data_IF_392216666195
#
_entry.id   IF_392216666195
#
_cell.length_a   1.000
_cell.length_b   1.000
_cell.length_c   1.000
_cell.angle_alpha   90.00
_cell.angle_beta   90.00
_cell.angle_gamma   90.00
#
_symmetry.space_group_name_H-M   'P 1'
#
loop_
_entity.id
_entity.type
_entity.pdbx_description
1 polymer ?
#
# COMPACT_ATOMS: atom_id res chain seq x y z
N UNK A 1 -5.85 55.91 31.36
CA UNK A 1 -5.58 54.44 30.77
C UNK A 1 -6.22 53.53 31.36
N UNK A 2 -6.86 52.49 30.96
CA UNK A 2 -7.16 51.44 31.39
C UNK A 2 -6.94 50.20 30.03
N UNK A 3 -6.47 49.58 30.36
CA UNK A 3 -5.52 47.74 29.80
C UNK A 3 -6.31 47.36 29.81
N UNK A 4 -7.15 46.34 29.03
CA UNK A 4 -7.97 45.10 28.61
C UNK A 4 -7.26 44.07 28.03
N UNK A 5 -6.83 43.47 28.94
CA UNK A 5 -5.64 42.11 28.09
C UNK A 5 -6.78 40.87 28.30
N UNK A 6 -7.37 41.14 26.95
CA UNK A 6 -7.56 39.33 26.50
C UNK A 6 -6.57 38.57 26.58
N UNK A 7 -6.58 37.68 26.95
CA UNK A 7 -5.94 36.13 27.37
C UNK A 7 -7.26 35.41 26.29
N UNK A 8 -6.81 34.83 24.89
CA UNK A 8 -7.39 33.95 24.01
C UNK A 8 -6.39 32.29 24.96
N UNK A 9 -7.39 31.67 25.14
CA UNK A 9 -7.22 29.97 25.37
C UNK A 9 -7.26 29.62 24.18
N UNK A 10 -5.99 29.29 23.51
CA UNK A 10 -6.27 28.22 22.26
C UNK A 10 -5.97 26.78 22.85
N UNK A 11 -7.21 26.41 22.70
CA UNK A 11 -7.16 25.01 23.22
C UNK A 11 -6.44 23.75 21.77
N UNK A 12 -5.46 23.57 22.39
CA UNK A 12 -4.44 22.79 21.32
C UNK A 12 -5.84 20.94 21.31
N UNK A 13 -6.67 20.98 20.52
CA UNK A 13 -7.13 19.41 20.42
C UNK A 13 -5.78 18.42 19.97
N UNK A 14 -4.80 17.93 20.82
CA UNK A 14 -3.76 16.76 20.53
C UNK A 14 -4.94 15.66 19.81
N UNK A 15 -5.07 15.41 18.74
CA UNK A 15 -5.85 14.08 17.83
C UNK A 15 -4.50 12.83 18.77
N UNK A 16 -5.31 12.49 19.40
CA UNK A 16 -4.68 11.05 20.26
C UNK A 16 -4.22 10.02 18.68
N UNK A 17 -2.97 10.30 18.35
CA UNK A 17 -2.96 9.12 17.59
C UNK A 17 -2.77 7.72 18.26
N UNK A 18 -3.59 7.37 17.93
CA UNK A 18 -3.96 5.65 19.02
C UNK A 18 -2.19 4.86 18.46
N UNK A 19 -1.89 4.02 19.11
CA UNK A 19 -1.09 3.34 19.10
C UNK A 19 -1.48 2.16 17.77
N UNK A 20 -0.82 2.11 16.24
CA UNK A 20 -1.08 0.81 16.22
C UNK A 20 -0.66 -0.49 16.92
N UNK A 21 -1.52 -1.45 16.66
CA UNK A 21 -0.36 -2.17 17.13
C UNK A 21 0.16 -2.98 16.10
N UNK A 22 1.24 -3.83 16.60
CA UNK A 22 2.21 -4.92 15.77
C UNK A 22 1.59 -6.26 15.48
N UNK A 23 0.84 -6.87 14.35
CA UNK A 23 0.69 -8.43 14.15
C UNK A 23 1.69 -8.93 13.39
N UNK A 24 1.53 -10.20 13.43
CA UNK A 24 2.40 -10.88 12.17
C UNK A 24 1.39 -11.28 11.23
N UNK A 25 2.19 -11.34 10.24
CA UNK A 25 1.40 -11.69 8.76
C UNK A 25 1.12 -13.13 8.55
N UNK A 26 0.53 -13.66 8.05
CA UNK A 26 0.17 -15.27 7.81
C UNK A 26 1.80 -16.06 6.87
N UNK A 27 2.49 -16.91 7.90
CA UNK A 27 3.95 -17.20 7.46
C UNK A 27 3.51 -18.02 5.78
N UNK A 28 2.77 -17.95 5.29
CA UNK A 28 2.48 -18.30 4.03
C UNK A 28 1.72 -17.05 2.71
N UNK A 29 1.47 -16.09 3.62
CA UNK A 29 1.22 -14.80 2.99
C UNK A 29 1.91 -13.94 2.10
N UNK A 30 1.67 -13.93 0.89
CA UNK A 30 1.76 -12.77 -0.33
C UNK A 30 1.17 -11.92 -1.30
N UNK A 31 1.92 -11.01 -2.09
CA UNK A 31 1.52 -10.66 -2.56
C UNK A 31 1.63 -11.12 -4.30
N UNK A 32 1.08 -11.89 -5.40
CA UNK A 32 1.05 -12.40 -6.31
C UNK A 32 0.93 -10.91 -7.37
N UNK A 33 2.12 -10.12 -8.03
CA UNK A 33 2.25 -9.60 -9.04
C UNK A 33 2.34 -10.04 -10.35
N UNK A 34 1.22 -9.85 -11.45
CA UNK A 34 1.21 -10.37 -12.59
C UNK A 34 0.82 -9.36 -13.83
N UNK A 35 1.79 -9.29 -14.79
CA UNK A 35 0.93 -8.22 -15.93
C UNK A 35 2.05 -6.99 -15.50
N UNK A 36 3.30 -7.31 -14.98
CA UNK A 36 3.62 -6.08 -14.61
C UNK A 36 4.61 -5.56 -15.81
N UNK A 37 4.37 -3.91 -15.73
CA UNK A 37 4.63 -3.00 -16.75
C UNK A 37 5.69 -1.67 -15.79
N UNK A 38 6.71 -1.58 -16.04
CA UNK A 38 6.98 -0.29 -15.31
C UNK A 38 8.01 0.38 -16.46
N UNK A 39 7.58 1.40 -16.86
CA UNK A 39 8.90 2.05 -17.99
C UNK A 39 8.92 3.47 -17.51
N UNK A 40 10.15 4.37 -17.65
CA UNK A 40 10.29 5.97 -18.01
C UNK A 40 11.06 6.36 -19.42
N UNK A 41 10.32 7.06 -19.90
CA UNK A 41 9.84 7.94 -20.85
C UNK A 41 10.33 9.13 -21.18
N UNK A 42 8.51 10.08 -21.49
CA UNK A 42 8.62 11.05 -21.42
C UNK A 42 7.87 11.27 -19.62
N UNK A 43 7.81 10.00 -19.25
CA UNK A 43 7.54 10.38 -17.29
C UNK A 43 7.85 8.64 -17.20
N UNK A 44 7.94 8.16 -15.66
CA UNK A 44 7.90 6.71 -15.36
C UNK A 44 6.73 6.69 -14.97
N UNK A 45 6.42 5.51 -15.31
CA UNK A 45 4.70 4.78 -15.06
C UNK A 45 4.68 3.58 -15.16
N UNK A 46 3.75 2.85 -14.07
CA UNK A 46 3.49 1.41 -14.19
C UNK A 46 2.48 0.61 -13.79
N UNK A 47 1.85 -0.17 -14.31
CA UNK A 47 1.09 -0.89 -13.73
C UNK A 47 1.30 -2.27 -13.98
N UNK A 48 0.19 -3.01 -13.17
CA UNK A 48 0.81 -4.57 -12.62
C UNK A 48 -0.91 -4.61 -12.98
N UNK A 49 -1.63 -6.03 -12.36
CA UNK A 49 -2.43 -7.08 -11.50
C UNK A 49 -1.88 -7.79 -10.32
N UNK A 50 -2.25 -7.58 -9.40
CA UNK A 50 -2.20 -8.29 -8.01
C UNK A 50 -3.19 -9.22 -7.59
N UNK A 51 -2.80 -10.20 -6.94
CA UNK A 51 -3.75 -10.93 -6.22
C UNK A 51 -3.23 -11.39 -4.51
N UNK A 52 -3.83 -11.22 -3.61
CA UNK A 52 -3.33 -11.69 -2.61
C UNK A 52 -3.70 -13.28 -2.02
N UNK A 53 -2.78 -14.13 -1.34
CA UNK A 53 -2.82 -15.65 -1.05
C UNK A 53 -2.33 -15.48 0.31
N UNK A 54 -2.85 -16.35 0.89
CA UNK A 54 -2.23 -16.80 2.33
C UNK A 54 -3.33 -16.61 3.30
N UNK A 55 -4.79 -17.54 3.18
CA UNK A 55 -5.62 -17.05 3.90
C UNK A 55 -5.65 -17.55 5.88
N UNK A 56 -6.00 -16.98 6.27
CA UNK A 56 -6.26 -16.47 7.70
C UNK A 56 -6.91 -15.65 8.34
N UNK A 57 -7.48 -15.68 9.47
CA UNK A 57 -8.77 -15.32 10.48
C UNK A 57 -8.79 -13.81 10.13
N UNK A 58 -7.88 -12.84 9.91
CA UNK A 58 -7.61 -11.83 9.66
C UNK A 58 -7.27 -11.36 8.66
N UNK A 59 -7.01 -12.42 7.29
CA UNK A 59 -6.07 -12.03 6.22
C UNK A 59 -6.88 -12.94 5.12
N UNK A 60 -8.15 -12.73 4.55
CA UNK A 60 -9.06 -12.71 3.66
C UNK A 60 -7.93 -13.11 2.33
N UNK A 61 -7.99 -13.90 1.19
CA UNK A 61 -7.37 -13.91 0.04
C UNK A 61 -8.07 -12.91 -0.71
N UNK A 62 -7.23 -12.16 -1.49
CA UNK A 62 -7.92 -11.74 -2.96
C UNK A 62 -7.86 -12.61 -3.95
N UNK A 63 -8.75 -13.30 -4.49
CA UNK A 63 -8.72 -14.02 -5.69
C UNK A 63 -8.50 -13.66 -6.89
N UNK A 64 -9.47 -12.58 -7.09
CA UNK A 64 -9.81 -11.90 -8.53
C UNK A 64 -8.84 -10.80 -7.97
N UNK A 65 -7.75 -10.79 -9.42
CA UNK A 65 -7.05 -9.74 -9.44
C UNK A 65 -7.42 -8.23 -9.43
N UNK A 66 -6.99 -7.13 -9.07
CA UNK A 66 -6.63 -5.76 -8.93
C UNK A 66 -5.71 -5.17 -9.60
N UNK A 67 -6.66 -4.01 -10.71
CA UNK A 67 -5.19 -3.55 -11.26
C UNK A 67 -4.74 -2.60 -10.81
N UNK A 68 -3.66 -2.18 -10.85
CA UNK A 68 -2.87 -1.07 -10.08
C UNK A 68 -1.99 -0.16 -10.77
N UNK A 69 -2.00 0.87 -10.65
CA UNK A 69 -1.83 1.67 -12.23
C UNK A 69 -1.08 3.13 -11.47
N UNK A 70 0.15 3.84 -11.71
CA UNK A 70 0.31 5.17 -11.14
C UNK A 70 1.47 5.70 -12.28
N UNK A 71 2.40 6.51 -11.49
CA UNK A 71 3.64 6.99 -11.86
C UNK A 71 4.27 7.53 -10.56
N UNK A 72 5.75 7.35 -10.88
CA UNK A 72 6.84 7.40 -10.04
C UNK A 72 6.77 9.72 -9.11
N UNK A 73 6.51 10.44 -10.15
CA UNK A 73 6.59 11.90 -9.78
C UNK A 73 5.12 11.67 -9.42
N UNK A 74 3.91 11.50 -9.43
CA UNK A 74 2.53 11.58 -8.80
C UNK A 74 2.52 11.17 -7.01
N UNK A 75 2.80 9.44 -7.27
CA UNK A 75 2.69 9.11 -6.07
C UNK A 75 3.64 8.67 -5.75
N UNK A 76 4.03 9.67 -4.25
CA UNK A 76 4.61 10.01 -3.65
C UNK A 76 3.95 8.81 -2.41
N UNK A 77 3.09 7.99 -2.09
CA UNK A 77 2.67 7.75 -1.27
C UNK A 77 1.60 6.18 -1.90
N UNK A 78 1.21 5.31 -0.70
CA UNK A 78 -0.05 4.62 -1.12
C UNK A 78 -1.25 5.09 -1.83
N UNK A 79 -1.24 4.48 -3.09
CA UNK A 79 -2.60 5.26 -3.82
C UNK A 79 -3.26 3.77 -3.91
N UNK A 80 -4.22 3.34 -4.06
CA UNK A 80 -5.07 2.49 -4.14
C UNK A 80 -5.71 2.27 -5.70
N UNK A 81 -5.65 0.47 -5.58
CA UNK A 81 -5.42 0.04 -7.06
C UNK A 81 -7.12 0.08 -7.64
N UNK A 82 -7.42 0.51 -8.66
CA UNK A 82 -8.83 0.11 -9.45
C UNK A 82 -9.38 -1.26 -9.14
N UNK A 83 -9.83 -1.66 -8.17
CA UNK A 83 -11.05 -2.75 -8.40
C UNK A 83 -12.22 -2.56 -9.55
N UNK A 84 -12.14 -3.75 -9.86
CA UNK A 84 -13.48 -3.77 -11.13
C UNK A 84 -14.29 -4.36 -10.62
N UNK A 85 -14.50 -4.58 -8.83
CA UNK A 85 -15.59 -4.99 -8.38
C UNK A 85 -15.38 -4.65 -7.29
N UNK A 86 -16.25 -3.60 -6.35
CA UNK A 86 -15.53 -3.10 -5.14
C UNK A 86 -15.63 -3.74 -3.93
N UNK A 87 -14.40 -4.69 -3.59
CA UNK A 87 -14.37 -4.86 -2.25
C UNK A 87 -15.19 -4.07 -0.56
N UNK A 88 -15.56 -4.05 -0.21
CA UNK A 88 -16.05 -3.37 0.62
C UNK A 88 -14.96 -3.63 2.32
N UNK A 89 -14.48 -4.69 1.94
CA UNK A 89 -13.75 -5.18 3.24
C UNK A 89 -12.62 -4.97 3.20
N UNK A 90 -12.10 -5.30 1.62
CA UNK A 90 -10.91 -5.80 1.23
C UNK A 90 -10.48 -4.42 0.43
N UNK A 91 -8.96 -3.65 0.26
CA UNK A 91 -8.43 -2.75 -0.58
C UNK A 91 -6.96 -3.10 -0.64
N UNK A 92 -6.41 -3.00 -1.70
CA UNK A 92 -5.03 -3.12 -1.77
C UNK A 92 -4.61 -1.50 -2.78
N UNK A 93 -3.78 -1.51 -1.85
CA UNK A 93 -2.76 0.24 -2.10
C UNK A 93 -1.28 -0.41 -3.03
N UNK A 94 -0.85 0.32 -3.72
CA UNK A 94 0.61 0.03 -3.88
C UNK A 94 1.05 2.17 -4.79
N UNK A 95 2.56 2.08 -4.74
CA UNK A 95 3.31 2.55 -5.32
C UNK A 95 5.07 2.63 -5.34
N UNK A 96 5.27 3.23 -6.26
CA UNK A 96 6.57 2.59 -6.25
C UNK A 96 7.90 3.42 -5.94
N UNK A 97 9.03 3.46 -4.95
CA UNK A 97 9.08 4.78 -3.98
C UNK A 97 10.34 4.76 -5.43
N UNK A 98 10.70 6.04 -5.23
CA UNK A 98 11.49 6.54 -6.87
C UNK A 98 12.92 6.52 -6.36
N UNK A 99 13.02 6.87 -5.00
CA UNK A 99 14.32 6.57 -4.80
C UNK A 99 15.17 5.31 -4.31
N UNK A 100 14.50 4.45 -4.27
CA UNK A 100 15.34 3.09 -4.27
C UNK A 100 14.82 1.78 -5.00
N UNK A 101 13.54 2.69 -5.94
CA UNK A 101 12.83 1.41 -7.17
C UNK A 101 12.30 0.43 -6.29
N UNK A 102 11.73 0.26 -4.88
CA UNK A 102 10.74 -0.58 -4.45
C UNK A 102 9.54 -0.38 -4.73
N UNK A 103 8.82 -1.45 -5.53
CA UNK A 103 7.35 -1.67 -5.34
C UNK A 103 6.83 -1.54 -3.79
N UNK A 104 6.10 -0.79 -3.25
CA UNK A 104 5.55 -0.89 -1.69
C UNK A 104 4.09 -1.42 -1.99
N UNK A 105 3.68 -2.75 -1.77
CA UNK A 105 2.45 -2.93 -1.60
C UNK A 105 1.78 -3.09 -0.30
N UNK A 106 0.20 -2.63 -0.23
CA UNK A 106 -0.25 -2.93 1.30
C UNK A 106 -1.74 -2.87 0.91
N UNK A 107 -2.58 -4.11 1.74
CA UNK A 107 -2.98 -4.87 1.68
C UNK A 107 -3.77 -4.63 3.10
N UNK A 108 -5.06 -3.81 2.69
CA UNK A 108 -6.03 -3.52 3.91
C UNK A 108 -7.00 -3.94 4.22
N UNK A 109 -7.52 -5.10 5.44
CA UNK A 109 -8.94 -5.39 5.15
C UNK A 109 -9.30 -4.92 6.49
N UNK A 110 -10.81 -4.60 6.69
CA UNK A 110 -11.41 -3.92 7.32
C UNK A 110 -12.72 -5.43 8.09
N UNK A 111 -12.13 -5.65 9.29
CA UNK A 111 -12.82 -6.64 9.98
C UNK A 111 -13.82 -5.81 10.51
N UNK A 112 -15.34 -6.15 10.23
CA UNK A 112 -16.36 -5.95 10.23
C UNK A 112 -16.50 -6.26 12.34
N UNK A 113 -16.69 -7.11 12.49
CA UNK A 113 -16.60 -8.23 13.77
C UNK A 113 -16.54 -7.62 14.82
N UNK A 114 -14.88 -7.16 14.77
CA UNK A 114 -13.74 -6.53 15.42
C UNK A 114 -13.37 -5.62 15.68
N UNK A 115 -14.21 -4.52 14.76
CA UNK A 115 -13.98 -3.37 14.16
C UNK A 115 -12.62 -2.44 14.47
N UNK A 116 -11.65 -3.19 12.95
CA UNK A 116 -10.59 -3.36 13.07
C UNK A 116 -10.34 -3.14 12.05
N UNK A 117 -8.93 -2.44 11.17
CA UNK A 117 -8.76 -2.48 10.17
C UNK A 117 -7.20 -2.83 9.89
N UNK A 118 -6.86 -4.73 9.58
CA UNK A 118 -5.44 -4.76 9.78
C UNK A 118 -5.09 -4.62 8.02
N UNK A 119 -3.98 -4.15 8.22
CA UNK A 119 -2.93 -3.83 7.49
C UNK A 119 -1.40 -4.43 6.90
N UNK A 120 -1.30 -5.50 6.15
CA UNK A 120 -0.63 -6.37 5.26
C UNK A 120 0.41 -5.06 4.68
N UNK A 121 1.44 -5.31 4.27
CA UNK A 121 3.07 -5.22 3.65
C UNK A 121 4.05 -5.72 2.50
N UNK A 122 3.74 -5.02 2.13
CA UNK A 122 5.11 -5.73 1.25
C UNK A 122 6.28 -5.10 0.30
N UNK A 123 7.36 -5.15 0.00
CA UNK A 123 8.31 -4.57 -0.58
C UNK A 123 9.14 -5.18 -1.59
N UNK A 124 9.17 -4.94 -2.46
CA UNK A 124 10.11 -5.69 -3.71
C UNK A 124 11.08 -4.69 -4.75
N UNK A 125 12.61 -4.74 -5.07
CA UNK A 125 12.93 -3.60 -5.82
C UNK A 125 12.68 -4.09 -7.46
N UNK A 126 12.62 -3.61 -8.29
CA UNK A 126 11.76 -3.31 -9.30
C UNK A 126 12.51 -2.42 -10.60
N UNK A 127 12.59 -2.59 -11.97
CA UNK A 127 13.44 -2.42 -12.71
C UNK A 127 12.56 -1.69 -13.71
N UNK A 128 12.88 -0.87 -14.30
CA UNK A 128 12.14 0.08 -15.13
C UNK A 128 12.42 -0.59 -16.61
N UNK A 129 11.81 -1.20 -17.55
CA UNK A 129 12.50 -1.80 -18.64
C UNK A 129 13.14 -0.74 -19.48
N UNK A 130 12.83 0.58 -19.65
CA UNK A 130 14.01 1.72 -20.27
C UNK A 130 15.21 1.89 -19.58
N UNK A 131 15.27 1.12 -18.33
CA UNK A 131 16.63 1.72 -17.84
C UNK A 131 17.45 0.93 -18.09
N UNK A 132 19.24 0.85 -17.78
CA UNK A 132 20.27 0.55 -17.84
C UNK A 132 20.06 -0.97 -17.37
N UNK A 133 19.08 -1.32 -16.23
CA UNK A 133 18.86 -2.66 -15.95
C UNK A 133 17.66 -3.06 -16.06
N UNK A 134 16.98 -2.01 -17.15
CA UNK A 134 15.45 -3.11 -17.85
C UNK A 134 15.47 -4.25 -18.03
N UNK A 135 16.49 -5.01 -18.49
CA UNK A 135 16.52 -6.51 -18.55
C UNK A 135 16.06 -7.13 -17.54
N UNK A 136 16.24 -7.18 -16.49
CA UNK A 136 15.80 -7.68 -14.99
C UNK A 136 14.73 -7.32 -14.72
N UNK A 137 13.50 -6.50 -15.34
CA UNK A 137 12.08 -6.67 -15.41
C UNK A 137 11.74 -8.00 -15.43
N UNK A 138 10.99 -8.35 -14.10
CA UNK A 138 9.82 -9.66 -14.44
C UNK A 138 8.46 -9.19 -15.05
N UNK A 139 7.69 -10.04 -15.30
CA UNK A 139 6.49 -9.90 -15.99
C UNK A 139 5.53 -10.06 -14.71
N UNK A 140 6.36 -11.44 -14.13
CA UNK A 140 5.26 -12.02 -13.20
C UNK A 140 6.38 -12.26 -11.85
N UNK A 141 5.68 -11.98 -10.36
CA UNK A 141 6.77 -12.30 -9.41
C UNK A 141 5.79 -12.28 -8.19
N UNK A 142 6.33 -13.41 -7.18
CA UNK A 142 5.80 -12.89 -5.85
C UNK A 142 6.88 -11.96 -4.74
N UNK A 143 5.77 -11.13 -3.77
CA UNK A 143 5.83 -10.55 -2.76
C UNK A 143 5.62 -10.88 -1.68
N UNK A 144 6.51 -11.09 -0.65
CA UNK A 144 6.38 -11.84 0.54
C UNK A 144 5.71 -10.78 1.54
N UNK A 145 4.54 -11.21 2.36
CA UNK A 145 4.08 -10.17 3.75
C UNK A 145 5.50 -9.82 4.58
N UNK A 146 6.06 -8.73 4.68
CA UNK A 146 6.91 -8.69 5.82
C UNK A 146 6.74 -7.84 7.32
N UNK A 147 5.42 -7.12 7.37
CA UNK A 147 5.37 -6.49 8.10
C UNK A 147 3.08 -6.36 8.51
N UNK A 148 3.02 -6.49 9.34
CA UNK A 148 1.71 -6.26 9.67
C UNK A 148 1.08 -5.41 10.84
N UNK A 149 0.19 -4.61 10.49
CA UNK A 149 -0.58 -4.00 11.72
C UNK A 149 -1.68 -3.55 11.87
N UNK A 150 -2.54 -3.07 13.04
CA UNK A 150 -3.42 -3.26 13.31
C UNK A 150 -4.18 -1.85 13.75
N UNK A 151 -5.01 -1.12 13.26
CA UNK A 151 -5.86 0.35 13.59
C UNK A 151 -6.88 0.35 14.39
#
# INVERSE_FOLDING_TARGET
MRTSTIIALAASSLASASPLGTVDPPATAHFHVSKFVFGCSAGCNWSFNVTVEGEAKNHPELKTPVTCSGGLDQDKDYKKCDVGAVSKTQQVLAYIDKDTNELKLQYAVNNLEEHKTYRYYGEKEVYAATSDKGKLQQDEFDVPETDAAVA
#
